data_IF_338900302245
#
_entry.id   IF_338900302245
#
_cell.length_a   1.000
_cell.length_b   1.000
_cell.length_c   1.000
_cell.angle_alpha   90.00
_cell.angle_beta   90.00
_cell.angle_gamma   90.00
#
_symmetry.space_group_name_H-M   'P 1'
#
loop_
_entity.id
_entity.type
_entity.pdbx_description
1 polymer ?
#
# COMPACT_ATOMS: atom_id res chain seq x y z
N UNK A 1 16.03 2.25 5.33
CA UNK A 1 14.63 1.36 4.59
C UNK A 1 14.51 1.08 3.37
N UNK A 2 14.18 2.11 2.86
CA UNK A 2 13.75 2.25 1.30
C UNK A 2 14.62 1.71 0.01
N UNK A 3 15.85 2.20 0.22
CA UNK A 3 16.96 2.25 -0.16
C UNK A 3 17.54 0.68 -0.63
N UNK A 4 17.70 0.28 1.06
CA UNK A 4 17.78 -1.39 1.25
C UNK A 4 16.73 -2.42 0.80
N UNK A 5 15.63 -2.27 0.23
CA UNK A 5 14.38 -2.82 0.05
C UNK A 5 14.82 -3.21 -1.31
N UNK A 6 14.58 -2.04 -2.11
CA UNK A 6 15.41 -1.81 -3.69
C UNK A 6 16.73 -2.41 -4.11
N UNK A 7 17.69 -2.65 -3.23
CA UNK A 7 18.83 -2.94 -3.45
C UNK A 7 18.32 -4.59 -3.08
N UNK A 8 17.76 -5.18 -2.20
CA UNK A 8 17.41 -6.38 -2.32
C UNK A 8 16.49 -6.88 -3.52
N UNK A 9 15.63 -5.91 -3.79
CA UNK A 9 14.75 -6.11 -5.19
C UNK A 9 16.23 -6.60 -6.32
N UNK A 10 16.99 -5.20 -6.88
CA UNK A 10 18.11 -5.31 -7.56
C UNK A 10 19.06 -6.91 -7.17
N UNK A 11 19.23 -7.21 -6.11
CA UNK A 11 20.00 -8.38 -6.09
C UNK A 11 19.27 -9.40 -7.07
N UNK A 12 18.12 -10.05 -6.86
CA UNK A 12 17.35 -10.52 -6.78
C UNK A 12 16.77 -10.83 -8.83
N UNK A 13 16.69 -9.69 -9.20
CA UNK A 13 15.65 -9.65 -10.33
C UNK A 13 16.91 -8.66 -11.54
N UNK A 14 17.87 -8.03 -11.06
CA UNK A 14 18.90 -7.05 -12.07
C UNK A 14 18.10 -5.24 -11.89
N UNK A 15 17.21 -5.45 -11.54
CA UNK A 15 16.11 -4.20 -12.24
C UNK A 15 15.34 -4.14 -10.34
N UNK A 16 15.23 -2.96 -10.43
CA UNK A 16 14.28 -2.46 -9.12
C UNK A 16 13.67 -0.85 -9.62
N UNK A 17 12.89 -0.37 -8.75
CA UNK A 17 12.17 0.89 -8.71
C UNK A 17 13.00 2.12 -8.65
N UNK A 18 14.41 2.16 -7.93
CA UNK A 18 15.14 3.29 -7.62
C UNK A 18 15.50 3.28 -8.67
N UNK A 19 16.18 2.02 -9.46
CA UNK A 19 16.91 2.06 -10.36
C UNK A 19 16.47 1.96 -11.78
N UNK A 20 15.31 1.79 -12.11
CA UNK A 20 14.79 1.44 -13.72
C UNK A 20 12.93 2.51 -13.63
N UNK A 21 12.45 2.89 -12.26
CA UNK A 21 11.68 3.56 -12.19
C UNK A 21 11.92 4.87 -11.40
N UNK A 22 12.60 5.53 -11.26
CA UNK A 22 13.25 6.79 -10.54
C UNK A 22 12.32 8.06 -10.33
N UNK A 23 11.24 8.07 -11.36
CA UNK A 23 10.41 9.66 -11.47
C UNK A 23 9.08 9.06 -10.89
N UNK A 24 9.02 7.42 -10.86
CA UNK A 24 7.56 7.06 -10.12
C UNK A 24 8.06 6.84 -8.92
N UNK A 25 9.13 6.25 -8.24
CA UNK A 25 9.36 6.29 -6.87
C UNK A 25 9.53 7.57 -6.25
N UNK A 26 10.16 9.09 -6.87
CA UNK A 26 10.26 10.16 -6.77
C UNK A 26 8.97 10.72 -6.31
N UNK A 27 7.44 10.56 -7.15
CA UNK A 27 6.37 10.84 -7.23
C UNK A 27 5.61 10.48 -5.95
N UNK A 28 5.92 9.10 -5.40
CA UNK A 28 5.26 8.61 -4.28
C UNK A 28 5.72 9.32 -3.31
N UNK A 29 6.98 9.60 -2.87
CA UNK A 29 7.05 10.47 -1.47
C UNK A 29 5.83 11.67 -1.24
N UNK A 30 5.93 12.81 -2.22
CA UNK A 30 5.08 14.30 -2.06
C UNK A 30 3.36 13.28 -1.77
N UNK A 31 3.09 12.84 -2.90
CA UNK A 31 1.94 12.05 -2.66
C UNK A 31 1.78 11.19 -0.79
N UNK A 32 3.00 10.55 -0.81
CA UNK A 32 2.91 9.94 0.80
C UNK A 32 2.04 10.81 1.64
N UNK A 33 2.85 11.92 1.66
CA UNK A 33 3.64 12.93 2.58
C UNK A 33 1.84 13.59 2.45
N UNK A 34 1.11 14.00 1.48
CA UNK A 34 -0.66 14.26 1.17
C UNK A 34 -1.35 13.27 1.86
N UNK A 35 -1.31 11.69 1.73
CA UNK A 35 -2.09 10.56 1.90
C UNK A 35 -2.08 10.22 3.36
N UNK A 36 -0.75 10.19 4.07
CA UNK A 36 -0.73 10.47 5.48
C UNK A 36 -1.27 11.62 6.53
N UNK A 37 -1.29 12.36 6.00
CA UNK A 37 -2.03 13.97 6.26
C UNK A 37 -3.36 13.65 6.35
N UNK A 38 -4.12 13.22 5.51
CA UNK A 38 -5.45 12.71 5.50
C UNK A 38 -5.74 11.73 6.69
N UNK A 39 -4.80 10.83 7.05
CA UNK A 39 -4.86 9.95 8.45
C UNK A 39 -5.07 10.61 9.49
N UNK A 40 -3.84 11.60 9.83
CA UNK A 40 -3.67 12.83 10.73
C UNK A 40 -4.84 13.76 10.92
N UNK A 41 -5.54 13.72 9.71
CA UNK A 41 -6.98 14.60 9.90
C UNK A 41 -8.19 14.06 10.26
N UNK A 42 -8.01 12.48 9.82
CA UNK A 42 -9.13 11.40 10.46
C UNK A 42 -8.73 10.60 11.84
N UNK A 43 -7.73 10.99 12.07
CA UNK A 43 -7.53 10.51 13.52
C UNK A 43 -7.61 11.50 14.66
N UNK A 44 -8.13 13.23 13.74
CA UNK A 44 -8.22 13.96 14.94
C UNK A 44 -9.88 13.66 15.32
N UNK A 45 -10.48 12.93 14.88
CA UNK A 45 -11.94 12.49 15.16
C UNK A 45 -11.67 11.11 16.17
N UNK A 46 -11.63 10.14 15.90
CA UNK A 46 -11.04 8.78 16.03
C UNK A 46 -9.82 8.65 17.53
N UNK A 47 -9.22 9.54 17.22
CA UNK A 47 -7.99 9.66 18.14
C UNK A 47 -7.10 8.32 19.05
N UNK A 48 -6.73 7.52 17.92
CA UNK A 48 -6.72 6.37 17.95
C UNK A 48 -4.81 6.34 18.13
N UNK A 49 -4.52 7.00 17.80
CA UNK A 49 -2.92 7.12 18.27
C UNK A 49 -2.62 8.94 18.66
N UNK A 50 -1.74 9.03 19.36
CA UNK A 50 -1.34 10.48 19.42
C UNK A 50 0.10 10.06 20.02
N UNK A 51 0.95 11.50 19.42
CA UNK A 51 2.45 11.70 20.31
C UNK A 51 2.94 11.65 20.96
N UNK A 52 4.19 11.29 21.62
CA UNK A 52 4.69 11.19 23.24
C UNK A 52 6.01 11.75 22.87
N UNK A 53 6.39 12.40 23.69
CA UNK A 53 8.12 12.64 23.77
C UNK A 53 8.91 13.60 22.50
N UNK A 54 7.86 14.76 22.20
CA UNK A 54 8.13 15.46 20.75
C UNK A 54 8.68 16.92 21.64
N UNK A 55 8.15 17.15 22.59
CA UNK A 55 8.19 18.52 23.28
C UNK A 55 7.52 19.16 22.95
N UNK A 56 7.42 20.44 23.42
CA UNK A 56 6.20 21.88 23.16
C UNK A 56 6.88 22.10 21.50
N UNK A 57 6.26 21.63 20.49
CA UNK A 57 6.81 22.10 18.73
C UNK A 57 5.96 23.16 19.03
N UNK A 58 6.44 23.74 18.06
CA UNK A 58 4.91 25.14 17.01
C UNK A 58 4.43 24.15 15.79
N UNK A 59 3.44 24.44 15.63
CA UNK A 59 2.55 24.00 14.62
C UNK A 59 3.12 23.85 13.28
N UNK A 60 4.04 24.61 12.74
CA UNK A 60 5.14 24.83 11.49
C UNK A 60 6.04 23.75 11.80
N UNK A 61 6.87 23.80 12.96
CA UNK A 61 7.71 23.20 12.99
C UNK A 61 7.32 21.37 13.31
N UNK A 62 5.46 20.89 13.50
CA UNK A 62 5.31 19.92 13.54
C UNK A 62 5.08 19.43 12.09
N UNK A 63 4.52 20.80 11.11
CA UNK A 63 4.05 20.17 10.31
C UNK A 63 5.49 19.61 9.11
N UNK A 64 6.36 20.42 9.36
CA UNK A 64 7.88 20.02 8.35
C UNK A 64 8.61 18.70 8.99
N UNK A 65 8.66 18.16 10.33
CA UNK A 65 9.08 17.22 11.34
C UNK A 65 8.12 15.89 10.89
N UNK A 66 7.13 16.14 11.14
CA UNK A 66 6.04 15.19 10.65
C UNK A 66 6.06 14.97 9.23
N UNK A 67 5.88 15.72 8.31
CA UNK A 67 5.86 15.64 6.46
C UNK A 67 6.73 14.60 6.37
N UNK A 68 8.10 14.69 6.74
CA UNK A 68 9.48 14.21 6.78
C UNK A 68 9.12 12.03 6.61
N UNK A 69 9.01 11.75 7.77
CA UNK A 69 8.30 10.59 8.18
C UNK A 69 6.95 10.07 6.97
N UNK A 70 6.24 10.83 7.16
CA UNK A 70 4.35 10.87 5.98
C UNK A 70 4.98 10.84 4.73
N UNK A 71 6.12 11.08 4.15
CA UNK A 71 6.66 11.10 2.64
C UNK A 71 6.93 9.37 2.38
N UNK A 72 7.56 9.18 3.72
CA UNK A 72 8.01 7.48 3.65
C UNK A 72 7.64 6.21 3.08
N UNK A 73 6.25 6.49 3.42
CA UNK A 73 5.36 5.09 3.19
C UNK A 73 4.97 4.97 2.40
N UNK A 74 4.24 5.50 0.81
CA UNK A 74 3.95 4.58 0.06
C UNK A 74 5.30 4.34 -0.65
N UNK A 75 6.39 4.80 -0.43
CA UNK A 75 7.67 4.33 -0.83
C UNK A 75 8.07 3.29 -0.92
N UNK A 76 8.04 3.12 1.11
CA UNK A 76 8.37 1.57 1.52
C UNK A 76 7.41 0.74 1.20
N UNK A 77 6.16 1.05 1.41
CA UNK A 77 5.10 0.01 1.03
C UNK A 77 5.56 -1.00 -0.19
N UNK A 78 5.47 0.03 -1.47
CA UNK A 78 5.46 -0.20 -2.66
C UNK A 78 7.12 -0.63 -2.88
N UNK A 79 8.01 -0.64 -2.67
CA UNK A 79 9.45 -0.97 -2.41
C UNK A 79 9.11 -2.57 -2.33
N UNK A 80 8.39 -2.78 -1.21
CA UNK A 80 8.30 -3.69 -0.16
C UNK A 80 7.78 -4.60 -1.13
N UNK A 81 6.69 -4.26 -1.68
CA UNK A 81 5.70 -5.33 -2.22
C UNK A 81 6.59 -5.34 -3.13
N UNK A 82 6.94 -4.35 -4.00
CA UNK A 82 8.10 -5.02 -5.13
C UNK A 82 8.90 -6.07 -5.23
N UNK A 83 9.80 -6.34 -3.88
CA UNK A 83 10.67 -7.24 -3.80
C UNK A 83 10.46 -8.47 -3.34
N UNK A 84 8.59 -8.52 -2.82
CA UNK A 84 8.08 -9.67 -1.98
C UNK A 84 7.97 -10.42 -3.83
N UNK A 85 7.23 -9.54 -4.69
CA UNK A 85 6.82 -10.10 -5.96
C UNK A 85 8.23 -10.99 -6.91
N UNK A 86 9.38 -10.11 -6.32
CA UNK A 86 10.53 -11.20 -6.81
C UNK A 86 10.58 -12.33 -5.86
N UNK A 87 10.41 -12.71 -5.38
CA UNK A 87 9.99 -14.03 -4.71
C UNK A 87 8.76 -15.20 -4.68
N UNK A 88 8.82 -15.81 -6.06
CA UNK A 88 7.48 -16.42 -6.59
C UNK A 88 6.85 -17.44 -5.47
N UNK A 89 8.01 -17.97 -4.35
CA UNK A 89 7.48 -19.07 -3.67
C UNK A 89 6.48 -18.47 -2.59
N UNK A 90 6.47 -17.01 -2.22
CA UNK A 90 5.42 -16.89 -1.01
C UNK A 90 4.30 -16.19 -2.19
N UNK A 91 3.66 -16.25 -2.91
CA UNK A 91 2.73 -15.89 -3.71
C UNK A 91 2.39 -17.39 -4.26
N UNK A 92 2.67 -18.36 -4.49
CA UNK A 92 2.53 -19.85 -4.93
C UNK A 92 1.18 -20.80 -4.68
N UNK A 93 0.37 -21.04 -5.29
CA UNK A 93 -1.07 -21.25 -5.42
C UNK A 93 -1.75 -19.93 -5.20
N UNK A 94 -1.71 -18.62 -5.28
CA UNK A 94 -2.55 -17.56 -5.26
C UNK A 94 -2.86 -16.91 -6.33
N UNK A 95 -2.64 -18.19 -7.89
CA UNK A 95 -3.15 -17.84 -9.00
C UNK A 95 -4.32 -18.25 -9.68
N UNK A 96 -4.86 -19.53 -8.74
CA UNK A 96 -6.29 -20.19 -8.79
C UNK A 96 -7.04 -19.68 -7.73
N UNK A 97 -6.97 -19.20 -6.82
CA UNK A 97 -8.13 -19.13 -5.89
C UNK A 97 -9.69 -18.64 -6.26
N UNK A 98 -10.32 -18.22 -5.27
CA UNK A 98 -12.21 -17.79 -5.26
C UNK A 98 -11.91 -16.46 -6.72
N UNK A 99 -12.70 -16.66 -7.49
CA UNK A 99 -12.95 -15.48 -8.54
C UNK A 99 -14.25 -15.02 -8.04
N UNK A 100 -13.17 -13.43 -7.70
CA UNK A 100 -14.40 -12.47 -7.19
C UNK A 100 -14.85 -11.12 -8.33
N UNK A 101 -15.76 -11.08 -8.67
CA UNK A 101 -16.08 -9.85 -9.88
C UNK A 101 -16.84 -8.86 -9.23
N UNK A 102 -16.15 -7.75 -8.64
CA UNK A 102 -16.53 -6.74 -8.70
C UNK A 102 -16.68 -6.02 -9.60
N UNK A 103 -17.11 -6.32 -10.63
CA UNK A 103 -16.97 -5.13 -11.73
C UNK A 103 -18.46 -4.74 -12.10
N UNK A 104 -19.35 -4.48 -11.18
CA UNK A 104 -20.72 -3.89 -11.20
C UNK A 104 -20.70 -2.63 -11.08
N UNK A 105 -21.50 -1.39 -11.67
CA UNK A 105 -21.68 -0.10 -11.31
C UNK A 105 -22.14 0.10 -10.20
N UNK A 106 -23.00 -0.91 -9.85
CA UNK A 106 -24.45 -0.93 -8.55
C UNK A 106 -23.56 -0.80 -7.76
N UNK A 107 -22.60 -1.64 -7.26
CA UNK A 107 -21.63 -1.78 -6.31
C UNK A 107 -20.70 -1.08 -5.99
N UNK A 108 -20.39 -0.11 -6.72
CA UNK A 108 -19.75 0.89 -6.80
C UNK A 108 -20.34 2.18 -5.90
N UNK A 109 -21.21 2.57 -6.67
CA UNK A 109 -22.58 3.21 -5.51
C UNK A 109 -22.34 2.64 -4.28
N UNK A 110 -23.26 1.43 -4.15
CA UNK A 110 -23.04 1.11 -2.92
C UNK A 110 -21.99 1.20 -1.66
N UNK A 111 -20.82 1.01 -2.36
CA UNK A 111 -19.10 0.87 -1.26
C UNK A 111 -19.56 2.37 -1.43
N UNK A 112 -19.52 3.96 -2.52
CA UNK A 112 -18.98 4.91 -2.10
C UNK A 112 -20.52 5.61 -1.15
N UNK A 113 -21.61 5.23 -0.78
CA UNK A 113 -22.52 5.60 -0.15
C UNK A 113 -22.57 4.94 1.15
N UNK A 114 -21.80 3.85 1.09
CA UNK A 114 -21.38 3.00 2.49
C UNK A 114 -20.50 3.36 3.38
N UNK A 115 -19.34 3.53 2.68
CA UNK A 115 -17.70 4.46 3.25
C UNK A 115 -18.09 5.71 2.95
N UNK A 116 -19.14 6.69 2.67
CA UNK A 116 -19.60 7.85 3.23
C UNK A 116 -19.85 8.23 4.12
N UNK A 117 -21.23 7.11 4.47
CA UNK A 117 -21.60 7.69 6.06
C UNK A 117 -21.19 6.82 6.68
N UNK A 118 -20.12 5.53 6.88
CA UNK A 118 -18.90 5.39 7.44
C UNK A 118 -18.42 6.31 8.16
N UNK A 119 -17.25 7.24 7.19
CA UNK A 119 -16.53 8.49 7.49
C UNK A 119 -17.52 9.38 8.34
N UNK A 120 -18.98 9.78 7.66
CA UNK A 120 -19.35 10.94 8.29
C UNK A 120 -19.73 10.21 9.92
N UNK A 121 -20.17 9.40 9.96
CA UNK A 121 -21.05 8.64 11.62
C UNK A 121 -19.19 8.49 12.35
N UNK A 122 -18.14 8.33 11.72
CA UNK A 122 -17.02 8.69 12.56
C UNK A 122 -16.72 9.60 13.90
N UNK A 123 -18.12 10.51 13.52
CA UNK A 123 -17.71 11.98 14.04
C UNK A 123 -18.92 11.56 15.41
N UNK A 124 -19.56 10.60 14.79
CA UNK A 124 -20.79 10.43 16.07
C UNK A 124 -20.81 8.95 16.90
N UNK A 125 -19.78 8.10 16.68
CA UNK A 125 -19.43 6.83 17.19
C UNK A 125 -18.05 6.48 16.73
N UNK A 126 -16.53 7.66 17.15
CA UNK A 126 -15.82 7.22 17.01
C UNK A 126 -15.31 5.76 17.67
N UNK A 127 -15.59 5.31 19.05
CA UNK A 127 -14.96 4.41 19.52
C UNK A 127 -15.68 2.85 18.88
N UNK A 128 -16.64 3.35 18.02
CA UNK A 128 -16.76 2.07 17.20
C UNK A 128 -16.59 2.29 15.87
N UNK A 129 -16.53 3.26 15.13
CA UNK A 129 -16.69 3.62 13.91
C UNK A 129 -15.15 3.31 13.58
N UNK A 130 -14.11 3.63 14.36
CA UNK A 130 -12.69 3.69 13.88
C UNK A 130 -11.74 2.64 12.80
N UNK A 131 -12.38 1.76 13.01
CA UNK A 131 -11.73 0.38 11.68
C UNK A 131 -11.87 1.26 10.69
N UNK A 132 -13.16 2.18 10.11
CA UNK A 132 -13.42 2.41 9.18
C UNK A 132 -12.54 3.05 8.39
N UNK A 133 -11.78 4.04 9.75
CA UNK A 133 -10.35 4.83 8.99
C UNK A 133 -9.85 4.24 8.39
N UNK A 134 -9.63 2.72 8.13
CA UNK A 134 -8.37 2.48 7.82
C UNK A 134 -8.63 1.77 6.54
N UNK A 135 -10.45 1.55 6.21
CA UNK A 135 -11.19 0.91 5.14
C UNK A 135 -11.73 1.55 4.30
N UNK A 136 -12.39 2.32 5.10
CA UNK A 136 -13.11 3.20 3.95
C UNK A 136 -12.46 4.46 3.33
N UNK A 137 -11.56 4.95 2.72
CA UNK A 137 -10.79 5.54 1.94
C UNK A 137 -10.53 4.50 0.90
N UNK A 138 -10.47 3.29 1.29
CA UNK A 138 -9.83 2.71 -0.17
C UNK A 138 -11.10 1.63 -0.83
N UNK A 139 -11.88 1.70 0.39
CA UNK A 139 -13.69 1.69 -0.72
C UNK A 139 -13.89 2.53 -1.37
N UNK A 140 -13.88 4.02 -1.13
CA UNK A 140 -14.34 4.77 -1.62
C UNK A 140 -13.20 5.06 -3.11
N UNK A 141 -12.09 5.08 -2.98
CA UNK A 141 -11.07 4.78 -3.96
C UNK A 141 -11.42 3.83 -5.33
N UNK A 142 -11.91 2.76 -4.59
CA UNK A 142 -12.44 1.09 -5.14
C UNK A 142 -13.51 1.93 -6.57
N UNK A 143 -14.69 2.65 -5.22
CA UNK A 143 -15.99 2.76 -5.70
C UNK A 143 -15.83 3.71 -7.04
N UNK A 144 -15.29 5.00 -6.78
CA UNK A 144 -14.96 6.10 -7.77
C UNK A 144 -14.41 5.11 -9.11
N UNK A 145 -13.54 4.61 -8.90
CA UNK A 145 -12.85 3.21 -10.13
C UNK A 145 -14.18 2.60 -10.63
N UNK A 146 -14.68 2.00 -10.38
CA UNK A 146 -16.05 0.94 -10.34
C UNK A 146 -17.28 1.93 -11.04
N UNK A 147 -16.85 3.15 -10.81
CA UNK A 147 -18.07 4.17 -11.29
C UNK A 147 -17.98 4.63 -12.11
N UNK A 148 -16.58 4.69 -12.38
CA UNK A 148 -15.82 5.34 -13.82
C UNK A 148 -15.47 4.07 -14.90
N UNK A 149 -15.90 2.67 -14.68
CA UNK A 149 -15.51 1.54 -15.52
C UNK A 149 -14.40 1.68 -15.68
N UNK A 150 -13.30 2.63 -14.60
CA UNK A 150 -12.18 1.86 -14.26
C UNK A 150 -11.38 0.63 -14.18
N UNK A 151 -9.88 0.06 -14.35
CA UNK A 151 -9.59 -1.25 -13.54
C UNK A 151 -9.90 -0.95 -12.32
N UNK A 152 -9.84 -1.78 -11.45
CA UNK A 152 -9.79 -1.50 -9.77
C UNK A 152 -8.32 -2.64 -9.32
N UNK A 153 -7.76 -2.56 -8.29
CA UNK A 153 -7.09 -3.21 -8.01
C UNK A 153 -7.59 -4.72 -8.09
N UNK A 154 -8.83 -4.83 -7.93
CA UNK A 154 -9.17 -6.50 -7.46
C UNK A 154 -9.71 -6.43 -8.96
N UNK A 155 -9.37 -6.03 -10.53
CA UNK A 155 -9.82 -6.40 -11.25
C UNK A 155 -8.84 -7.80 -12.09
N UNK A 156 -7.90 -8.29 -10.96
CA UNK A 156 -7.04 -9.51 -11.38
C UNK A 156 -7.92 -10.84 -10.53
N UNK A 157 -8.73 -10.64 -9.33
CA UNK A 157 -9.23 -11.38 -9.12
C UNK A 157 -10.16 -11.88 -9.35
N UNK A 158 -10.85 -11.04 -10.60
CA UNK A 158 -12.06 -11.86 -11.37
C UNK A 158 -11.72 -13.05 -11.87
N UNK A 159 -10.06 -13.27 -12.13
CA UNK A 159 -9.50 -13.96 -12.85
C UNK A 159 -8.96 -15.25 -12.03
N UNK A 160 -9.06 -14.99 -10.62
CA UNK A 160 -8.57 -16.07 -9.28
C UNK A 160 -6.81 -15.46 -9.16
N UNK A 161 -6.72 -14.06 -9.01
CA UNK A 161 -5.39 -14.30 -9.10
C UNK A 161 -5.19 -12.71 -7.94
N UNK A 162 -4.81 -13.88 -7.02
CA UNK A 162 -4.54 -12.47 -5.91
C UNK A 162 -3.11 -12.69 -5.07
N UNK A 163 -2.15 -12.67 -6.37
CA UNK A 163 -0.70 -12.85 -6.03
C UNK A 163 -0.25 -11.09 -5.78
N UNK A 164 -0.83 -9.79 -6.68
CA UNK A 164 -0.52 -8.59 -6.40
C UNK A 164 -0.80 -8.07 -4.72
N UNK A 165 -2.52 -8.30 -4.86
CA UNK A 165 -3.08 -8.07 -3.67
C UNK A 165 -2.62 -9.10 -2.85
N UNK A 166 -1.80 -9.77 -1.92
CA UNK A 166 -1.17 -10.75 -0.94
C UNK A 166 -0.08 -9.99 -0.44
N UNK A 167 0.61 -9.64 -2.21
CA UNK A 167 2.22 -9.08 -2.31
C UNK A 167 2.18 -7.88 -1.53
N UNK A 168 1.05 -6.94 -1.70
CA UNK A 168 1.06 -5.76 -1.10
C UNK A 168 0.41 -5.42 0.13
N UNK A 169 -0.23 -6.65 0.64
CA UNK A 169 -0.94 -6.54 2.25
C UNK A 169 0.33 -7.24 2.98
N UNK A 170 1.02 -7.62 1.97
CA UNK A 170 2.11 -8.38 3.62
C UNK A 170 3.38 -7.39 3.58
N UNK A 171 3.12 -6.66 1.92
CA UNK A 171 4.58 -5.48 2.12
C UNK A 171 4.19 -4.45 3.58
N UNK A 172 2.66 -3.91 3.49
CA UNK A 172 2.42 -3.21 4.52
C UNK A 172 2.80 -3.51 5.96
N UNK A 173 2.06 -4.81 6.62
CA UNK A 173 3.04 -5.58 7.39
C UNK A 173 3.84 -6.06 7.88
N UNK A 174 4.82 -6.36 6.98
CA UNK A 174 6.73 -6.23 7.12
C UNK A 174 6.95 -4.89 7.26
N UNK A 175 6.73 -3.70 6.41
CA UNK A 175 6.76 -2.14 7.01
C UNK A 175 6.37 -1.84 8.77
N UNK A 176 4.72 -2.27 8.47
CA UNK A 176 4.46 -2.04 10.61
C UNK A 176 5.09 -2.69 11.10
N UNK A 177 5.49 -4.16 10.86
CA UNK A 177 6.45 -4.60 11.68
C UNK A 177 8.09 -3.85 11.76
N UNK A 178 8.31 -2.69 11.39
CA UNK A 178 9.71 -2.28 11.20
C UNK A 178 9.16 -0.50 11.89
N UNK A 179 7.88 -0.16 11.34
CA UNK A 179 7.45 1.15 11.86
C UNK A 179 7.21 0.89 13.47
N UNK A 180 6.87 -0.38 14.21
CA UNK A 180 6.24 0.03 15.44
C UNK A 180 7.99 -0.53 16.15
N UNK A 181 9.14 -1.08 14.60
CA UNK A 181 10.26 -1.40 15.96
C UNK A 181 11.21 0.18 15.73
N UNK A 182 11.21 0.51 15.12
CA UNK A 182 11.55 1.72 14.77
C UNK A 182 10.71 2.97 16.33
N UNK A 183 9.20 3.19 16.24
CA UNK A 183 8.84 3.48 16.99
C UNK A 183 9.06 3.15 18.49
N UNK A 184 9.00 1.86 18.93
CA UNK A 184 9.66 1.65 20.17
C UNK A 184 11.19 2.27 20.76
N UNK A 185 11.79 2.75 19.84
CA UNK A 185 13.49 3.15 20.02
C UNK A 185 13.64 4.55 19.72
N UNK A 186 12.19 4.94 19.53
CA UNK A 186 12.32 6.56 19.01
C UNK A 186 12.07 7.27 20.20
N UNK A 187 12.73 8.74 20.60
CA UNK A 187 12.37 9.75 21.67
C UNK A 187 10.86 10.13 21.48
N UNK A 188 10.75 10.36 20.20
CA UNK A 188 9.69 10.94 20.05
C UNK A 188 8.68 9.76 19.35
N UNK A 189 7.55 9.11 19.88
CA UNK A 189 6.66 8.08 19.35
C UNK A 189 5.12 8.15 19.52
N UNK A 190 5.20 7.49 18.40
CA UNK A 190 3.16 7.38 18.56
C UNK A 190 2.76 6.10 19.32
N UNK A 191 1.88 6.46 20.84
CA UNK A 191 1.31 5.36 21.32
C UNK A 191 -0.48 5.18 20.59
N UNK A 192 -0.92 4.04 21.08
CA UNK A 192 -1.94 3.72 20.35
C UNK A 192 -3.23 3.96 21.55
N UNK A 193 -4.42 4.27 21.11
CA UNK A 193 -5.16 4.06 21.72
C UNK A 193 -6.37 3.58 21.56
N UNK A 194 -5.91 2.34 21.04
CA UNK A 194 -7.29 1.73 20.25
C UNK A 194 -8.39 1.14 21.31
N UNK A 195 -9.85 1.54 21.00
CA UNK A 195 -10.62 0.83 22.08
C UNK A 195 -11.17 -0.32 21.59
N UNK A 196 -11.10 -1.01 22.57
CA UNK A 196 -11.55 -2.72 23.15
C UNK A 196 -10.51 -4.14 22.41
N UNK A 197 -9.37 -3.48 22.14
CA UNK A 197 -8.36 -4.90 21.70
C UNK A 197 -6.78 -4.31 22.51
N UNK A 198 -7.11 -3.75 23.60
CA UNK A 198 -5.62 -3.51 24.54
C UNK A 198 -5.27 -5.21 25.14
N UNK A 199 -5.18 -6.35 24.07
CA UNK A 199 -5.00 -7.68 24.42
C UNK A 199 -3.64 -7.43 24.89
N UNK A 200 -3.27 -8.53 23.93
CA UNK A 200 -1.44 -8.86 23.66
C UNK A 200 -0.59 -7.65 22.99
N UNK A 201 -0.05 -6.53 23.64
CA UNK A 201 0.70 -6.19 22.63
C UNK A 201 1.95 -6.56 21.98
N UNK A 202 2.46 -5.96 20.55
CA UNK A 202 3.58 -6.26 20.61
C UNK A 202 3.82 -4.71 19.88
N UNK A 203 5.36 -4.30 20.77
CA UNK A 203 5.97 -3.30 20.91
C UNK A 203 5.09 -2.18 21.13
N UNK A 204 4.46 -1.11 21.12
CA UNK A 204 3.50 -0.19 21.40
C UNK A 204 2.11 -0.46 20.52
N UNK A 205 2.21 -1.55 19.73
CA UNK A 205 1.01 -1.71 19.31
C UNK A 205 0.24 -3.50 19.72
N UNK A 206 -1.33 -2.85 20.02
CA UNK A 206 -1.86 -4.26 19.75
C UNK A 206 -1.86 -5.10 18.93
N UNK A 207 -2.13 -6.82 19.12
CA UNK A 207 -1.45 -7.56 17.77
C UNK A 207 -2.17 -7.31 17.07
N UNK A 208 -3.81 -7.68 17.19
CA UNK A 208 -4.81 -7.36 16.35
C UNK A 208 -4.87 -5.80 15.55
N UNK A 209 -4.01 -4.74 16.28
CA UNK A 209 -3.82 -3.79 15.21
C UNK A 209 -3.22 -4.00 13.94
N UNK A 210 -2.34 -4.99 14.08
CA UNK A 210 -1.80 -5.45 12.82
C UNK A 210 -2.49 -5.67 11.58
N UNK A 211 -3.49 -6.62 11.96
CA UNK A 211 -4.62 -6.42 10.98
C UNK A 211 -4.69 -5.23 10.30
N UNK A 212 -4.85 -4.22 10.40
CA UNK A 212 -4.89 -2.51 10.04
C UNK A 212 -3.82 -2.68 8.97
N UNK A 213 -2.75 -3.19 9.01
CA UNK A 213 -1.75 -2.88 8.10
C UNK A 213 -1.68 -3.39 6.58
N UNK A 214 -3.15 -4.50 6.89
CA UNK A 214 -3.29 -5.47 5.70
C UNK A 214 -4.43 -4.56 4.68
N UNK A 215 -5.62 -4.06 5.01
CA UNK A 215 -6.22 -3.41 3.84
C UNK A 215 -5.14 -2.10 3.73
N UNK A 216 -4.25 -1.20 4.48
CA UNK A 216 -3.46 -0.49 4.33
C UNK A 216 -2.77 -0.36 3.45
N UNK A 217 -2.18 -1.97 3.00
CA UNK A 217 -1.57 -1.83 2.29
C UNK A 217 -1.92 -2.17 0.72
N UNK A 218 -3.46 -2.38 0.67
CA UNK A 218 -4.14 -2.16 -0.76
C UNK A 218 -4.35 -0.51 -1.02
N UNK A 219 -4.50 -0.06 0.27
CA UNK A 219 -4.84 1.66 -0.07
C UNK A 219 -3.85 2.40 -0.46
N UNK A 220 -2.24 1.86 0.36
CA UNK A 220 -1.16 2.49 -0.92
C UNK A 220 -1.04 1.98 -2.16
N UNK A 221 -1.59 0.97 -2.15
CA UNK A 221 -1.49 0.36 -3.98
C UNK A 221 -2.43 1.48 -4.34
N UNK A 222 -3.79 0.92 -4.31
CA UNK A 222 -4.77 2.06 -4.90
C UNK A 222 -4.66 3.55 -4.77
N UNK A 223 -4.02 4.07 -3.90
CA UNK A 223 -3.96 5.93 -4.14
C UNK A 223 -2.24 6.21 -5.25
N UNK A 224 -1.26 5.02 -5.05
CA UNK A 224 -0.85 5.10 -6.16
C UNK A 224 -1.15 4.86 -7.59
N UNK A 225 -1.96 3.98 -7.82
CA UNK A 225 -2.57 3.45 -9.29
C UNK A 225 -3.62 4.53 -9.48
N UNK A 226 -4.09 5.28 -8.73
CA UNK A 226 -5.33 6.61 -8.88
C UNK A 226 -4.83 7.77 -9.25
N UNK A 227 -3.70 7.66 -8.57
CA UNK A 227 -2.53 9.30 -8.91
C UNK A 227 -1.76 9.63 -9.64
N UNK A 228 -1.22 8.28 -10.06
CA UNK A 228 0.18 7.96 -11.04
C UNK A 228 -0.41 7.09 -12.34
N UNK A 229 0.27 7.94 -13.64
CA UNK A 229 -0.41 7.45 -14.82
C UNK A 229 0.23 6.11 -14.88
N UNK A 230 1.42 5.81 -14.39
CA UNK A 230 2.55 4.84 -13.98
C UNK A 230 2.22 3.68 -13.28
N UNK A 231 1.59 2.82 -13.76
CA UNK A 231 0.59 2.04 -12.26
C UNK A 231 1.65 0.96 -12.09
N UNK A 232 1.30 0.72 -10.65
CA UNK A 232 2.27 -0.54 -10.12
C UNK A 232 1.78 -2.18 -10.76
N UNK A 233 2.30 -2.39 -11.72
CA UNK A 233 1.66 -3.59 -12.69
C UNK A 233 2.43 -5.01 -11.89
N UNK A 234 2.03 -5.00 -10.59
CA UNK A 234 2.32 -6.23 -10.12
C UNK A 234 3.70 -6.32 -9.73
N UNK A 235 4.83 -5.38 -9.24
CA UNK A 235 6.36 -5.13 -8.85
C UNK A 235 7.00 -5.44 -10.10
N UNK A 236 7.59 -6.75 -9.63
CA UNK A 236 9.02 -6.80 -11.00
C UNK A 236 8.28 -7.68 -12.21
N UNK A 237 6.53 -7.84 -12.16
CA UNK A 237 6.31 -8.11 -13.98
C UNK A 237 6.17 -7.23 -14.55
N UNK A 238 5.69 -5.50 -14.05
CA UNK A 238 6.61 -4.73 -15.02
C UNK A 238 7.82 -4.35 -15.75
N UNK A 239 9.15 -5.40 -15.36
CA UNK A 239 9.83 -5.22 -16.13
C UNK A 239 9.99 -5.95 -17.15
N UNK A 240 9.03 -7.24 -17.04
CA UNK A 240 8.81 -8.64 -17.87
C UNK A 240 7.78 -7.69 -19.07
N UNK A 241 7.08 -6.94 -19.03
CA UNK A 241 6.40 -6.60 -20.11
C UNK A 241 6.72 -5.18 -20.91
N UNK A 242 7.83 -4.77 -20.39
CA UNK A 242 8.42 -3.44 -20.75
C UNK A 242 9.91 -4.00 -21.95
N UNK A 243 9.98 -5.34 -22.19
CA UNK A 243 10.64 -6.41 -22.72
C UNK A 243 9.84 -6.27 -24.23
N UNK A 244 10.26 -5.81 -25.28
CA UNK A 244 9.57 -6.32 -26.53
C UNK A 244 10.33 -7.61 -27.08
N UNK A 245 8.80 -8.62 -27.27
CA UNK A 245 9.43 -9.90 -27.66
C UNK A 245 10.97 -9.46 -28.83
N UNK A 246 11.97 -9.74 -28.47
CA UNK A 246 13.39 -9.88 -29.54
C UNK A 246 12.72 -10.99 -30.04
N UNK A 247 12.10 -11.16 -31.18
CA UNK A 247 12.23 -12.16 -31.84
C UNK A 247 13.21 -13.04 -32.05
N UNK A 248 13.54 -14.03 -31.55
CA UNK A 248 14.42 -15.35 -31.44
C UNK A 248 13.96 -16.32 -31.97
N UNK A 249 13.33 -16.05 -32.90
CA UNK A 249 12.39 -17.11 -33.70
C UNK A 249 12.46 -16.96 -35.06
N UNK A 250 13.01 -16.06 -35.19
CA UNK A 250 13.85 -15.95 -37.23
C UNK A 250 15.29 -15.98 -36.89
N UNK A 251 16.23 -17.09 -36.75
CA UNK A 251 17.45 -17.58 -37.15
C UNK A 251 16.80 -18.61 -38.18
N UNK A 252 16.65 -17.94 -39.60
CA UNK A 252 17.02 -18.91 -40.90
C UNK A 252 18.03 -19.57 -40.78
N UNK A 253 18.03 -20.92 -40.64
CA UNK A 253 19.25 -21.60 -41.03
C UNK A 253 20.07 -21.11 -42.59
N UNK A 254 21.02 -20.59 -42.10
CA UNK A 254 22.03 -20.31 -43.54
C UNK A 254 22.11 -21.62 -44.45
N UNK A 255 21.64 -21.53 -45.61
CA UNK A 255 22.01 -22.36 -46.52
C UNK A 255 23.60 -21.73 -46.86
N UNK A 256 24.57 -22.99 -45.91
CA UNK A 256 25.91 -22.70 -46.39
C UNK A 256 26.43 -24.29 -45.94
N UNK A 257 26.00 -25.34 -46.17
CA UNK A 257 27.19 -26.36 -46.54
C UNK A 257 27.16 -27.29 -47.77
N UNK A 258 28.23 -27.24 -48.20
CA UNK A 258 28.46 -27.88 -49.65
C UNK A 258 29.08 -29.65 -49.07
#
# INVERSE_FOLDING_TARGET
YIVVVNALTYRSTGRCMLTHRPRYLLSLFPLSACFWWLFEYLNRFVQNWYYVGGGTLTTGEYLVRATLPFATVLPAVLSTAEWLTACPRLSAGLDHVVTINLNRRVWGWLLLCGAAAGLLGIGLWPDYLFPLVWVAPLLVITALQMIRNEPTIFSKTAHGDWRTLWAVALAALVCGWFWEMWNFYSLAHWQYAVPFVQGVTLFHMPLLGYAGYLPFGLECWAVADLCLARKFAGGVAYYRAAEPETDFAQRNPTVAER
#
